data_IF_035322420890
#
_entry.id   IF_035322420890
#
_cell.length_a   1.000
_cell.length_b   1.000
_cell.length_c   1.000
_cell.angle_alpha   90.00
_cell.angle_beta   90.00
_cell.angle_gamma   90.00
#
_symmetry.space_group_name_H-M   'P 1'
#
loop_
_entity.id
_entity.type
_entity.pdbx_description
1 polymer ?
#
# COMPACT_ATOMS: atom_id res chain seq x y z
N UNK A 1 20.11 19.64 -54.19
CA UNK A 1 19.85 18.45 -52.98
C UNK A 1 20.40 18.20 -52.02
N UNK A 2 19.37 17.98 -50.93
CA UNK A 2 19.89 17.07 -49.50
C UNK A 2 21.38 17.56 -48.67
N UNK A 3 21.27 18.12 -47.86
CA UNK A 3 22.13 18.64 -46.29
C UNK A 3 21.68 17.23 -45.56
N UNK A 4 22.95 16.98 -45.20
CA UNK A 4 23.81 15.68 -44.35
C UNK A 4 22.91 15.89 -42.56
N UNK A 5 21.53 15.22 -42.46
CA UNK A 5 21.57 15.47 -41.19
C UNK A 5 22.48 13.95 -40.50
N UNK A 6 23.23 14.61 -39.07
CA UNK A 6 23.75 13.54 -39.08
C UNK A 6 23.68 13.23 -37.02
N UNK A 7 22.19 13.02 -36.69
CA UNK A 7 22.00 12.77 -35.44
C UNK A 7 22.67 12.06 -34.22
N UNK A 8 22.43 13.64 -32.92
CA UNK A 8 22.92 12.61 -32.24
C UNK A 8 22.67 11.77 -31.12
N UNK A 9 23.20 10.31 -30.67
CA UNK A 9 22.54 9.29 -30.25
C UNK A 9 22.27 9.85 -28.74
N UNK A 10 21.45 9.47 -28.51
CA UNK A 10 20.74 9.66 -27.61
C UNK A 10 20.91 8.55 -26.47
N UNK A 11 21.64 8.46 -25.38
CA UNK A 11 21.89 7.29 -24.12
C UNK A 11 21.17 7.02 -23.60
N UNK A 12 19.94 5.89 -23.93
CA UNK A 12 19.20 5.03 -23.42
C UNK A 12 19.36 4.35 -22.05
N UNK A 13 19.34 5.11 -21.20
CA UNK A 13 19.56 4.48 -19.76
C UNK A 13 18.65 3.51 -19.15
N UNK A 14 19.10 1.88 -19.49
CA UNK A 14 18.63 0.75 -19.37
C UNK A 14 18.08 1.02 -17.86
N UNK A 15 16.57 1.10 -17.89
CA UNK A 15 15.88 0.93 -16.24
C UNK A 15 15.94 -1.10 -16.53
N UNK A 16 16.91 -1.53 -15.59
CA UNK A 16 16.57 -2.38 -15.33
C UNK A 16 15.84 -3.41 -14.79
N UNK A 17 14.05 -4.19 -15.62
CA UNK A 17 13.09 -4.22 -14.75
C UNK A 17 13.53 -5.62 -13.52
N UNK A 18 12.97 -4.88 -12.24
CA UNK A 18 13.45 -5.88 -11.37
C UNK A 18 11.80 -6.93 -11.61
N UNK A 19 12.65 -7.85 -12.41
CA UNK A 19 11.31 -8.93 -12.30
C UNK A 19 10.78 -9.45 -11.07
N UNK A 20 10.17 -8.99 -10.45
CA UNK A 20 9.63 -9.49 -9.16
C UNK A 20 8.65 -10.70 -9.64
N UNK A 21 8.89 -11.70 -9.55
CA UNK A 21 8.03 -12.98 -9.70
C UNK A 21 7.18 -13.43 -8.89
N UNK A 22 5.95 -12.22 -9.77
CA UNK A 22 4.85 -11.84 -9.04
C UNK A 22 3.72 -13.26 -9.05
N UNK A 23 3.70 -14.08 -8.50
CA UNK A 23 2.15 -14.25 -7.74
C UNK A 23 1.63 -13.47 -6.74
N UNK A 24 1.68 -12.73 -7.61
CA UNK A 24 0.44 -11.65 -6.64
C UNK A 24 -0.71 -12.18 -6.53
N UNK A 25 -1.27 -12.19 -4.96
CA UNK A 25 -2.54 -12.90 -4.67
C UNK A 25 -2.13 -14.04 -3.60
N UNK A 26 -1.44 -13.62 -2.59
CA UNK A 26 -1.89 -14.73 -1.19
C UNK A 26 -3.43 -14.96 -1.11
N UNK A 27 -4.05 -16.25 -0.65
CA UNK A 27 -4.81 -16.73 -0.34
C UNK A 27 -5.34 -16.43 1.11
N UNK A 28 -4.41 -16.05 1.80
CA UNK A 28 -4.54 -15.41 3.33
C UNK A 28 -4.09 -14.50 3.53
N UNK A 29 -3.72 -13.22 2.93
CA UNK A 29 -3.62 -12.26 3.21
C UNK A 29 -3.61 -11.49 5.24
N UNK A 30 -4.57 -12.35 5.56
CA UNK A 30 -4.50 -11.84 7.06
C UNK A 30 -4.57 -13.30 7.73
N UNK A 31 -3.78 -13.45 8.70
CA UNK A 31 -3.33 -14.04 9.96
C UNK A 31 -3.70 -13.34 11.19
N UNK A 32 -4.79 -13.87 12.12
CA UNK A 32 -4.57 -13.04 12.96
C UNK A 32 -4.41 -13.52 14.67
N UNK A 33 -3.99 -13.40 15.55
CA UNK A 33 -3.46 -14.13 16.84
C UNK A 33 -4.64 -13.30 18.46
N UNK A 34 -5.03 -14.02 19.17
CA UNK A 34 -5.99 -13.53 19.80
C UNK A 34 -5.62 -14.75 20.84
N UNK A 35 -5.65 -13.67 22.42
CA UNK A 35 -5.93 -15.23 23.58
C UNK A 35 -5.21 -16.76 23.38
N UNK A 36 -3.98 -16.56 22.79
CA UNK A 36 -3.34 -17.81 22.13
C UNK A 36 -3.82 -18.39 21.20
N UNK A 37 -5.27 -18.72 20.61
CA UNK A 37 -5.75 -18.35 19.16
C UNK A 37 -5.15 -17.72 17.85
N UNK A 38 -4.59 -18.92 17.04
CA UNK A 38 -4.15 -18.19 15.70
C UNK A 38 -5.19 -18.62 14.64
N UNK A 39 -5.91 -17.24 14.18
CA UNK A 39 -7.12 -17.51 13.24
C UNK A 39 -6.34 -16.72 11.90
N UNK A 40 -6.82 -17.03 10.76
CA UNK A 40 -6.30 -16.76 9.38
C UNK A 40 -8.11 -16.59 8.39
N UNK A 41 -7.81 -15.48 7.88
CA UNK A 41 -8.74 -14.65 7.37
C UNK A 41 -8.53 -15.09 5.57
N UNK A 42 -9.49 -15.94 4.55
CA UNK A 42 -9.42 -16.10 3.14
C UNK A 42 -9.40 -14.90 2.32
N UNK A 43 -8.60 -14.75 1.53
CA UNK A 43 -8.64 -13.42 0.62
C UNK A 43 -10.17 -14.22 -0.15
N UNK A 44 -10.90 -14.93 -0.33
CA UNK A 44 -12.25 -14.60 -0.91
C UNK A 44 -13.14 -14.27 -0.08
N UNK A 45 -13.26 -14.20 1.54
CA UNK A 45 -13.81 -13.89 2.99
C UNK A 45 -13.86 -12.50 2.47
N UNK A 46 -12.30 -11.66 2.47
CA UNK A 46 -12.53 -10.46 2.23
C UNK A 46 -13.19 -9.70 1.00
N UNK A 47 -12.95 -10.46 -0.11
CA UNK A 47 -13.59 -10.56 -1.59
C UNK A 47 -14.96 -10.04 -1.11
N UNK A 48 -15.74 -11.20 -0.58
CA UNK A 48 -17.20 -11.45 -0.31
C UNK A 48 -17.62 -9.87 0.33
N UNK A 49 -17.04 -9.93 1.46
CA UNK A 49 -17.27 -8.18 2.28
C UNK A 49 -17.17 -7.44 1.69
N UNK A 50 -16.19 -7.18 1.05
CA UNK A 50 -15.88 -5.88 -0.11
C UNK A 50 -17.05 -5.76 -1.21
N UNK A 51 -17.40 -6.54 -1.43
CA UNK A 51 -18.26 -6.44 -2.36
C UNK A 51 -19.34 -6.36 -2.27
N UNK A 52 -20.25 -7.24 -1.07
CA UNK A 52 -21.57 -6.91 -0.97
C UNK A 52 -21.93 -6.83 0.51
N UNK A 53 -20.71 -6.89 1.62
CA UNK A 53 -20.73 -6.68 3.01
C UNK A 53 -21.20 -8.00 3.72
N UNK A 54 -21.06 -8.88 2.77
CA UNK A 54 -21.44 -10.47 3.43
C UNK A 54 -20.19 -10.62 4.38
N UNK A 55 -20.46 -11.00 5.47
CA UNK A 55 -19.03 -11.83 6.43
C UNK A 55 -19.76 -13.43 6.49
N UNK A 56 -18.44 -13.89 6.16
CA UNK A 56 -18.86 -15.12 5.70
C UNK A 56 -17.60 -15.76 6.68
N UNK A 57 -16.66 -15.13 6.96
CA UNK A 57 -15.73 -15.56 7.96
C UNK A 57 -15.84 -15.29 9.13
N UNK A 58 -15.09 -16.16 10.18
CA UNK A 58 -15.54 -15.91 11.85
C UNK A 58 -14.62 -14.83 12.54
N UNK A 59 -13.64 -14.75 11.82
CA UNK A 59 -11.87 -14.55 12.04
C UNK A 59 -12.28 -12.93 11.23
N UNK A 60 -12.77 -12.81 10.44
CA UNK A 60 -13.10 -11.33 9.68
C UNK A 60 -14.11 -10.79 10.49
N UNK A 61 -15.29 -11.60 11.48
CA UNK A 61 -15.88 -10.71 11.83
C UNK A 61 -15.47 -10.29 13.34
N UNK A 62 -15.14 -11.09 13.91
CA UNK A 62 -14.02 -10.99 14.97
C UNK A 62 -13.22 -9.88 14.96
N UNK A 63 -12.10 -9.83 13.74
CA UNK A 63 -11.60 -8.47 13.19
C UNK A 63 -12.44 -7.16 13.24
N UNK A 64 -13.54 -7.07 12.99
CA UNK A 64 -14.45 -5.74 12.76
C UNK A 64 -14.57 -5.63 14.13
N UNK A 65 -15.26 -6.63 14.83
CA UNK A 65 -16.22 -6.65 16.32
C UNK A 65 -14.43 -5.59 17.27
N UNK A 66 -13.56 -6.28 16.57
CA UNK A 66 -12.59 -5.67 18.02
C UNK A 66 -12.13 -4.37 17.39
N UNK A 67 -12.11 -3.91 15.87
CA UNK A 67 -11.93 -3.25 15.75
C UNK A 67 -12.33 -1.25 16.14
N UNK A 68 -13.24 -1.24 16.98
CA UNK A 68 -14.06 -0.04 17.32
C UNK A 68 -14.64 0.25 16.00
N UNK A 69 -15.13 -0.01 14.71
CA UNK A 69 -15.55 0.21 13.57
C UNK A 69 -16.89 -0.33 13.16
N UNK A 70 -17.68 0.27 12.83
CA UNK A 70 -19.16 -0.53 11.97
C UNK A 70 -18.42 -1.05 10.58
N UNK A 71 -19.28 -2.73 10.29
CA UNK A 71 -19.02 -2.88 9.56
C UNK A 71 -18.90 -2.65 7.97
N UNK A 72 -19.79 -1.47 7.81
CA UNK A 72 -20.32 -0.41 6.58
C UNK A 72 -18.96 0.49 6.80
N UNK A 73 -18.81 0.82 7.72
CA UNK A 73 -17.38 1.79 8.15
C UNK A 73 -16.01 1.48 7.31
N UNK A 74 -15.95 0.22 8.14
CA UNK A 74 -14.83 -0.99 7.23
C UNK A 74 -14.74 -1.36 5.94
N UNK A 75 -15.76 -1.61 5.46
CA UNK A 75 -16.17 -2.20 3.92
C UNK A 75 -15.72 -0.56 3.20
N UNK A 76 -16.40 0.90 3.51
CA UNK A 76 -16.00 2.09 2.93
C UNK A 76 -15.10 1.93 2.34
N UNK A 77 -13.93 2.10 3.87
CA UNK A 77 -12.63 2.85 3.90
C UNK A 77 -11.73 1.82 3.46
N UNK A 78 -12.09 0.20 3.37
CA UNK A 78 -11.27 -0.84 2.70
C UNK A 78 -11.59 -0.85 1.01
N UNK A 79 -12.20 -0.22 0.45
CA UNK A 79 -13.05 0.05 -0.84
C UNK A 79 -12.82 1.24 -1.77
N UNK A 80 -12.61 2.37 -0.77
CA UNK A 80 -12.16 3.60 -1.02
C UNK A 80 -11.35 3.61 -1.82
N UNK A 81 -10.93 4.23 -3.55
CA UNK A 81 -10.05 4.29 -4.42
C UNK A 81 -9.46 5.94 -3.98
N UNK A 82 -7.93 6.11 -4.47
CA UNK A 82 -7.66 7.30 -4.25
C UNK A 82 -6.46 7.63 -5.33
N UNK A 83 -6.68 8.69 -6.09
CA UNK A 83 -5.87 9.24 -7.33
C UNK A 83 -4.70 9.24 -6.98
N UNK A 84 -3.38 8.45 -7.78
CA UNK A 84 -1.80 8.54 -7.10
C UNK A 84 -1.37 8.50 -8.66
N UNK A 85 -0.04 9.06 -8.68
CA UNK A 85 0.91 8.77 -9.50
C UNK A 85 1.86 8.18 -9.48
N UNK A 86 1.76 6.64 -10.15
CA UNK A 86 2.88 6.07 -9.76
C UNK A 86 4.35 6.23 -9.59
N UNK A 87 4.89 6.90 -11.04
CA UNK A 87 6.35 7.29 -10.74
C UNK A 87 6.57 8.29 -8.87
N UNK A 88 4.88 9.14 -8.73
CA UNK A 88 5.92 9.75 -7.06
C UNK A 88 5.38 9.25 -6.54
N UNK A 89 4.38 7.72 -6.23
CA UNK A 89 4.01 6.68 -5.27
C UNK A 89 5.63 5.81 -5.24
N UNK A 90 6.58 5.71 -6.22
CA UNK A 90 7.15 4.89 -6.32
C UNK A 90 8.64 5.40 -5.92
N UNK A 91 9.06 7.42 -6.29
CA UNK A 91 9.69 7.87 -5.48
C UNK A 91 9.41 7.61 -4.41
N UNK A 92 8.12 8.06 -3.67
CA UNK A 92 8.30 8.14 -2.08
C UNK A 92 8.59 6.79 -1.62
N UNK A 93 8.48 5.84 -1.94
CA UNK A 93 8.56 4.29 -1.50
C UNK A 93 9.76 4.00 -1.40
N UNK A 94 10.80 4.59 -2.71
CA UNK A 94 12.06 3.82 -2.73
C UNK A 94 13.31 5.62 -1.31
N UNK A 95 12.46 6.62 -1.48
CA UNK A 95 13.13 7.41 -0.82
C UNK A 95 13.44 7.27 0.48
N UNK A 96 14.31 7.79 1.50
CA UNK A 96 14.45 7.61 2.97
C UNK A 96 13.10 7.53 3.58
N UNK A 97 12.74 8.28 3.53
CA UNK A 97 11.83 8.35 4.62
C UNK A 97 10.32 7.18 3.84
N UNK A 98 10.42 6.93 2.63
CA UNK A 98 9.19 5.77 2.55
C UNK A 98 10.32 4.53 3.29
N UNK A 99 11.14 4.16 2.70
CA UNK A 99 11.70 2.97 3.47
C UNK A 99 11.51 2.99 4.86
N UNK A 100 11.39 4.59 5.85
CA UNK A 100 11.38 3.86 7.08
C UNK A 100 9.87 4.43 7.50
N UNK A 101 9.19 4.66 6.59
CA UNK A 101 7.51 4.37 6.62
C UNK A 101 7.36 3.08 6.65
N UNK A 102 7.88 2.36 5.57
CA UNK A 102 7.68 1.28 5.18
C UNK A 102 8.21 0.11 6.47
N UNK A 103 9.08 0.55 6.94
CA UNK A 103 9.41 -0.39 8.40
C UNK A 103 8.59 -0.17 9.31
N UNK A 104 8.02 1.44 10.03
CA UNK A 104 7.46 1.03 10.72
C UNK A 104 5.55 0.92 10.76
N UNK A 105 5.42 0.58 9.14
CA UNK A 105 3.68 0.35 8.74
C UNK A 105 4.46 -1.26 8.92
N UNK A 106 5.52 -1.76 8.49
CA UNK A 106 5.39 -3.12 8.68
C UNK A 106 5.88 -3.78 10.10
N UNK A 107 5.90 -2.84 10.98
CA UNK A 107 6.48 -3.48 13.02
C UNK A 107 5.41 -4.25 13.30
N UNK A 108 4.19 -4.60 13.15
CA UNK A 108 3.18 -5.57 13.62
C UNK A 108 2.25 -6.62 12.41
N UNK A 109 2.48 -6.22 11.24
CA UNK A 109 1.85 -6.58 10.22
C UNK A 109 3.01 -7.15 9.58
N UNK A 110 3.58 -8.45 9.16
CA UNK A 110 4.48 -9.02 8.10
C UNK A 110 4.31 -10.43 7.89
N UNK A 111 5.38 -10.04 6.64
CA UNK A 111 5.34 -11.58 5.94
C UNK A 111 5.38 -13.21 7.15
N UNK A 112 4.62 -13.82 7.26
CA UNK A 112 4.61 -14.96 8.10
C UNK A 112 6.15 -15.78 7.92
N UNK A 113 6.57 -16.18 7.16
CA UNK A 113 7.62 -17.23 6.74
C UNK A 113 9.01 -16.57 6.84
N UNK A 114 9.37 -15.19 6.07
CA UNK A 114 10.75 -14.45 6.40
C UNK A 114 10.56 -13.28 6.90
N UNK A 115 9.33 -12.91 7.84
CA UNK A 115 9.37 -11.97 8.87
C UNK A 115 9.65 -10.19 8.69
N UNK A 116 10.49 -9.91 9.35
CA UNK A 116 11.23 -8.92 9.05
C UNK A 116 11.97 -8.33 8.01
N UNK A 117 12.52 -9.49 7.20
CA UNK A 117 13.49 -9.23 6.34
C UNK A 117 13.13 -9.01 4.96
N UNK A 118 11.65 -9.61 4.73
CA UNK A 118 11.46 -9.13 3.85
C UNK A 118 10.16 -8.66 3.71
N UNK A 119 9.93 -7.65 4.69
CA UNK A 119 8.15 -6.97 4.77
C UNK A 119 8.08 -5.68 4.25
N UNK A 120 9.06 -5.15 4.62
CA UNK A 120 9.81 -3.92 3.74
C UNK A 120 9.39 -3.57 1.96
N UNK A 121 10.21 -4.81 1.40
CA UNK A 121 9.99 -5.42 0.05
C UNK A 121 8.55 -5.90 -0.70
N UNK A 122 7.96 -6.59 0.33
CA UNK A 122 6.81 -7.45 0.05
C UNK A 122 5.46 -6.12 0.47
N UNK A 123 5.61 -5.12 1.28
CA UNK A 123 5.02 -4.23 1.25
C UNK A 123 4.95 -3.18 0.12
N UNK A 124 5.86 -2.86 -0.39
CA UNK A 124 6.18 -1.98 -1.22
C UNK A 124 5.92 -2.35 -2.53
N UNK A 125 6.16 -3.75 -3.07
CA UNK A 125 5.66 -4.31 -4.37
C UNK A 125 3.78 -4.23 -4.14
N UNK A 126 3.09 -4.59 -2.80
CA UNK A 126 1.94 -4.74 -3.19
C UNK A 126 1.24 -3.03 -3.34
N UNK A 127 2.11 -1.81 -2.90
CA UNK A 127 1.52 -1.02 -3.02
C UNK A 127 1.64 -0.46 -4.50
N UNK A 128 2.82 -0.79 -4.99
CA UNK A 128 3.23 -0.25 -6.37
C UNK A 128 2.14 -1.09 -7.49
N UNK A 129 1.89 -2.58 -7.18
CA UNK A 129 1.19 -3.45 -7.95
C UNK A 129 -0.21 -2.48 -8.19
N UNK A 130 -0.63 -2.35 -6.82
CA UNK A 130 -2.03 -1.73 -6.49
C UNK A 130 -2.15 -0.63 -7.51
N UNK A 131 -1.05 0.82 -7.03
CA UNK A 131 -0.89 2.05 -7.75
C UNK A 131 -0.81 1.72 -9.39
N UNK A 132 -0.42 1.14 -10.07
CA UNK A 132 0.06 0.42 -11.07
C UNK A 132 -1.37 1.40 -12.27
N UNK A 133 -2.09 1.15 -12.20
CA UNK A 133 -3.41 2.03 -12.75
C UNK A 133 -3.98 3.28 -13.02
N UNK A 134 -3.48 3.97 -11.69
CA UNK A 134 -2.71 5.55 -11.11
C UNK A 134 -4.29 5.63 -10.04
N UNK A 135 -4.88 4.45 -9.35
CA UNK A 135 -5.67 4.37 -8.12
C UNK A 135 -4.97 3.52 -6.89
N UNK A 136 -5.40 3.76 -5.87
CA UNK A 136 -5.23 2.62 -4.65
C UNK A 136 -5.80 2.66 -4.09
N UNK A 137 -5.84 1.73 -3.12
CA UNK A 137 -6.95 1.07 -2.21
C UNK A 137 -6.55 0.03 -1.50
N UNK A 138 -7.24 -0.26 -0.53
CA UNK A 138 -6.76 -0.87 1.11
C UNK A 138 -6.70 -2.27 0.47
N UNK A 139 -8.18 -2.50 -0.31
CA UNK A 139 -8.67 -3.99 -0.73
C UNK A 139 -7.32 -4.30 -2.07
N UNK A 140 -7.33 -3.34 -2.82
CA UNK A 140 -6.42 -3.43 -3.86
C UNK A 140 -4.70 -3.66 -3.06
N UNK A 141 -4.14 -3.25 -2.36
CA UNK A 141 -3.14 -3.59 -1.93
C UNK A 141 -3.09 -5.00 -1.16
N UNK A 142 -4.36 -5.36 -0.80
CA UNK A 142 -4.52 -6.88 0.14
C UNK A 142 -3.98 -7.56 -0.80
N UNK A 143 -4.71 -7.49 -1.73
CA UNK A 143 -4.96 -8.62 -3.28
C UNK A 143 -3.69 -8.72 -3.41
N UNK A 144 -2.74 -7.67 -3.82
CA UNK A 144 -1.20 -7.91 -4.42
C UNK A 144 0.17 -7.77 -3.32
N UNK A 145 -0.82 -8.42 -2.07
CA UNK A 145 0.54 -9.12 -1.45
C UNK A 145 0.67 -10.34 -2.21
N UNK A 146 2.45 -10.83 -1.95
CA UNK A 146 3.03 -11.34 -2.96
C UNK A 146 2.85 -13.18 -1.96
N UNK A 147 2.71 -12.61 -0.34
CA UNK A 147 2.72 -14.18 0.55
C UNK A 147 1.68 -13.51 1.47
N UNK A 148 1.62 -14.42 2.37
CA UNK A 148 0.92 -14.56 3.46
C UNK A 148 1.24 -13.20 4.84
N UNK A 149 0.46 -12.62 5.11
CA UNK A 149 1.16 -11.68 6.15
C UNK A 149 0.74 -12.30 7.36
N UNK A 150 1.08 -12.37 8.74
CA UNK A 150 0.11 -12.34 10.25
C UNK A 150 0.24 -10.83 10.99
N UNK A 151 -0.54 -10.65 11.74
CA UNK A 151 -0.47 -9.80 12.36
C UNK A 151 -0.12 -10.23 13.95
N UNK A 152 0.98 -9.96 14.53
CA UNK A 152 1.44 -10.68 15.92
C UNK A 152 0.41 -9.64 17.20
N UNK A 153 -0.20 -10.53 17.66
CA UNK A 153 -0.64 -9.79 18.94
C UNK A 153 0.17 -9.61 20.12
N UNK A 154 0.44 -8.69 21.02
CA UNK A 154 1.04 -8.37 22.28
C UNK A 154 1.54 -9.12 23.19
N UNK A 155 2.30 -8.90 22.67
CA UNK A 155 4.15 -9.97 23.78
C UNK A 155 5.21 -9.41 23.60
N UNK A 156 5.85 -9.26 22.34
CA UNK A 156 6.84 -8.64 21.98
C UNK A 156 7.06 -7.73 20.97
N UNK A 157 5.79 -7.18 20.55
CA UNK A 157 5.76 -5.81 19.87
C UNK A 157 4.69 -5.30 20.48
N UNK A 158 4.70 -3.95 20.62
CA UNK A 158 4.27 -2.80 21.28
C UNK A 158 2.19 -2.94 21.17
N UNK A 159 1.74 -3.45 20.07
CA UNK A 159 0.63 -3.75 19.90
C UNK A 159 0.46 -2.63 18.93
N UNK A 160 0.92 -1.56 18.85
CA UNK A 160 0.71 -0.11 17.84
C UNK A 160 1.15 -0.32 16.36
N UNK A 161 -0.52 -0.63 15.84
CA UNK A 161 -0.50 -0.78 14.26
C UNK A 161 -0.26 0.55 14.26
N UNK A 162 0.78 0.79 13.25
CA UNK A 162 0.90 2.65 12.67
C UNK A 162 -0.12 3.49 11.90
N UNK A 163 -1.40 3.34 12.51
CA UNK A 163 -2.34 3.40 11.57
C UNK A 163 -2.06 5.22 11.17
N UNK A 164 -1.98 5.51 10.01
CA UNK A 164 -1.63 6.43 9.10
C UNK A 164 -2.69 7.26 9.41
N UNK A 165 -3.12 7.71 10.91
CA UNK A 165 -4.37 8.52 11.46
C UNK A 165 -4.17 8.95 13.00
N UNK A 166 -3.84 10.43 12.97
CA UNK A 166 -4.11 10.52 14.82
C UNK A 166 -5.51 11.03 14.75
N UNK A 167 -5.59 11.03 16.31
CA UNK A 167 -6.32 10.80 16.58
C UNK A 167 -7.48 10.40 17.22
N UNK A 168 -6.97 8.74 17.01
CA UNK A 168 -8.11 7.30 16.97
C UNK A 168 -7.80 7.25 18.69
N UNK A 169 -8.89 6.97 19.93
CA UNK A 169 -8.73 6.15 20.78
C UNK A 169 -8.52 4.24 20.30
N UNK A 170 -8.34 4.06 21.77
CA UNK A 170 -8.29 2.54 21.29
C UNK A 170 -9.94 2.29 21.20
N UNK A 171 -10.04 0.88 20.33
CA UNK A 171 -9.36 -0.40 19.64
C UNK A 171 -8.65 0.48 18.22
N UNK A 172 -9.26 1.05 18.03
CA UNK A 172 -9.13 2.21 16.63
C UNK A 172 -7.74 2.48 16.06
N UNK A 173 -6.97 3.18 17.00
CA UNK A 173 -5.46 3.43 16.87
C UNK A 173 -4.67 1.83 16.65
N UNK A 174 -5.46 0.85 17.29
CA UNK A 174 -4.02 -0.57 17.44
C UNK A 174 -5.17 -1.38 16.22
N UNK A 175 -5.97 -1.24 16.03
CA UNK A 175 -6.95 -2.09 14.75
C UNK A 175 -5.93 -2.64 12.99
N UNK A 176 -5.52 -3.65 13.13
CA UNK A 176 -5.23 -3.81 11.56
C UNK A 176 -6.26 -3.66 10.37
N UNK A 177 -7.41 -3.38 10.66
CA UNK A 177 -8.57 -3.00 9.90
C UNK A 177 -8.61 -1.76 9.43
N UNK A 178 -7.91 -0.83 10.59
CA UNK A 178 -7.79 0.59 10.75
C UNK A 178 -6.42 0.89 9.91
N UNK A 179 -5.33 0.20 10.25
CA UNK A 179 -4.20 0.20 9.34
C UNK A 179 -4.35 -0.03 7.88
N UNK A 180 -4.98 -0.92 7.47
CA UNK A 180 -5.32 -1.00 6.40
C UNK A 180 -6.26 0.24 5.54
N UNK A 181 -7.65 0.68 5.75
CA UNK A 181 -8.11 1.70 5.87
C UNK A 181 -7.41 2.78 6.09
N UNK A 182 -6.44 2.97 6.38
CA UNK A 182 -5.73 4.53 6.28
C UNK A 182 -4.39 4.27 5.28
N UNK A 183 -3.96 3.16 5.44
CA UNK A 183 -2.88 2.99 4.26
C UNK A 183 -2.92 3.83 3.34
N UNK A 184 -3.56 3.60 2.01
CA UNK A 184 -3.92 4.55 0.60
C UNK A 184 -3.65 5.53 0.75
N UNK A 185 -4.90 6.52 1.60
CA UNK A 185 -4.62 7.76 1.85
C UNK A 185 -3.09 8.64 2.45
N UNK A 186 -2.54 7.60 3.62
CA UNK A 186 -1.13 8.14 3.54
C UNK A 186 -0.01 7.90 2.27
N UNK A 187 -0.32 7.09 1.58
CA UNK A 187 0.58 6.86 0.99
C UNK A 187 0.15 7.67 -0.44
N UNK A 188 -1.07 8.48 -0.87
CA UNK A 188 -0.84 9.29 -1.38
C UNK A 188 -0.37 10.94 -1.03
N UNK A 189 -1.39 10.81 0.26
CA UNK A 189 -0.38 11.93 0.83
C UNK A 189 1.35 12.78 0.96
N UNK A 190 1.92 11.30 0.69
CA UNK A 190 2.96 11.40 0.91
C UNK A 190 4.14 11.12 -0.58
N UNK A 191 3.15 10.43 -1.84
CA UNK A 191 3.64 10.85 -3.15
C UNK A 191 4.38 12.01 -3.58
N UNK A 192 5.48 11.62 -3.77
CA UNK A 192 6.95 12.61 -4.57
C UNK A 192 6.38 12.57 -6.15
N UNK A 193 5.46 13.85 -6.56
CA UNK A 193 5.20 14.62 -7.75
C UNK A 193 6.38 15.40 -8.30
N UNK A 194 6.88 15.39 -9.75
CA UNK A 194 7.28 16.34 -10.25
C UNK A 194 7.04 17.73 -10.19
N UNK A 195 7.96 18.34 -10.21
CA UNK A 195 7.85 19.77 -9.76
C UNK A 195 6.64 20.37 -11.17
N UNK A 196 6.15 20.98 -11.21
CA UNK A 196 5.30 22.12 -12.51
C UNK A 196 6.37 22.51 -13.02
N UNK A 197 6.23 22.47 -14.73
CA UNK A 197 6.75 22.97 -15.30
C UNK A 197 6.66 24.69 -15.14
N UNK A 198 8.05 24.93 -14.93
CA UNK A 198 7.53 26.83 -14.57
C UNK A 198 7.28 27.28 -16.10
N UNK A 199 5.71 28.31 -15.83
CA UNK A 199 5.45 28.54 -16.98
C UNK A 199 6.36 29.18 -17.97
N UNK A 200 6.08 28.70 -19.39
CA UNK A 200 6.89 29.25 -20.21
C UNK A 200 6.84 30.46 -20.50
N UNK A 201 8.67 31.25 -20.92
CA UNK A 201 9.05 32.76 -20.73
C UNK A 201 8.12 33.03 -21.97
N UNK A 202 7.47 34.15 -21.77
CA UNK A 202 6.51 34.57 -22.82
C UNK A 202 8.15 34.86 -24.07
N UNK A 203 7.26 35.13 -25.16
CA UNK A 203 8.07 34.97 -26.33
C UNK A 203 8.51 36.51 -26.58
N UNK A 204 9.93 37.14 -26.21
CA UNK A 204 10.18 38.32 -26.33
C UNK A 204 10.07 39.01 -27.61
N UNK A 205 8.58 39.76 -27.69
CA UNK A 205 8.23 40.52 -28.91
C UNK A 205 9.20 41.58 -28.87
N UNK A 206 10.08 41.70 -29.69
CA UNK A 206 10.90 42.86 -30.66
C UNK A 206 12.47 42.55 -30.86
N UNK A 207 12.62 41.53 -31.71
CA UNK A 207 14.07 41.29 -32.31
C UNK A 207 13.72 40.72 -33.29
N UNK A 208 12.81 41.83 -34.33
CA UNK A 208 13.21 42.02 -35.57
C UNK A 208 13.20 43.11 -36.24
#
# INVERSE_FOLDING_TARGET
MFTRFAAGALAAASISTLAVAAEAGTKRPVRWVSGGAVWTTKASAFAKFFNDGEITDRALQAGINNSGWTADEIQEGMTKSYDVDLVGVSRFLYSADGVKFLDDQTRSYFPYWQKKKTAVVALRSAIILDAADGEISSAGIMRQLPVDFRLNDNGVSDGAQNVCKEGLDEPQSTSLLSWYVFLPACVQANQILPAEPAPAAAPVRGLW
#
